data_IF_423954073339
#
_entry.id   IF_423954073339
#
_cell.length_a   1.000
_cell.length_b   1.000
_cell.length_c   1.000
_cell.angle_alpha   90.00
_cell.angle_beta   90.00
_cell.angle_gamma   90.00
#
_symmetry.space_group_name_H-M   'P 1'
#
loop_
_entity.id
_entity.type
_entity.pdbx_description
1 polymer ?
#
# COMPACT_ATOMS: atom_id res chain seq x y z
N UNK A 1 -16.02 16.79 3.09
CA UNK A 1 -15.34 15.87 3.94
C UNK A 1 -14.36 15.15 3.12
N UNK A 2 -13.26 15.26 3.81
CA UNK A 2 -12.23 14.39 3.72
C UNK A 2 -12.00 13.08 4.12
N UNK A 3 -11.39 11.93 3.51
CA UNK A 3 -11.17 11.15 4.29
C UNK A 3 -9.74 10.55 3.94
N UNK A 4 -8.96 10.66 4.84
CA UNK A 4 -7.11 10.12 4.25
C UNK A 4 -7.45 8.59 5.27
N UNK A 5 -6.25 7.92 4.06
CA UNK A 5 -5.96 6.58 4.39
C UNK A 5 -4.03 6.98 5.02
N UNK A 6 -3.97 5.91 6.16
CA UNK A 6 -2.91 5.87 6.23
C UNK A 6 -2.51 4.10 6.92
N UNK A 7 -1.95 3.71 5.78
CA UNK A 7 -1.23 2.25 5.86
C UNK A 7 -0.33 1.99 6.81
N UNK A 8 -0.26 1.16 7.39
CA UNK A 8 0.94 0.11 8.56
C UNK A 8 1.01 -0.80 8.49
N UNK A 9 2.63 -1.43 9.12
CA UNK A 9 3.02 -2.54 8.96
C UNK A 9 3.44 -3.27 10.76
N UNK A 10 1.87 -3.42 10.92
CA UNK A 10 2.20 -4.12 12.43
C UNK A 10 3.11 -5.21 12.70
N UNK A 11 3.85 -5.11 13.38
CA UNK A 11 5.40 -6.14 13.21
C UNK A 11 5.29 -6.89 14.03
N UNK A 12 4.36 -7.64 15.14
CA UNK A 12 4.29 -8.46 16.03
C UNK A 12 3.28 -9.36 14.92
N UNK A 13 2.27 -8.70 14.65
CA UNK A 13 1.45 -9.85 13.67
C UNK A 13 1.75 -9.79 11.91
N UNK A 14 3.04 -9.44 11.68
CA UNK A 14 2.88 -9.33 10.37
C UNK A 14 1.78 -8.87 9.69
N UNK A 15 0.90 -7.82 9.68
CA UNK A 15 -0.31 -7.82 9.16
C UNK A 15 -0.18 -6.27 8.75
N UNK A 16 -1.46 -5.78 7.75
CA UNK A 16 -1.52 -4.70 7.48
C UNK A 16 -2.92 -4.09 8.16
N UNK A 17 -2.61 -2.65 8.37
CA UNK A 17 -2.87 -1.87 8.98
C UNK A 17 -3.53 -0.70 8.51
N UNK A 18 -5.34 -0.06 8.94
CA UNK A 18 -5.78 0.81 8.40
C UNK A 18 -5.99 2.01 9.53
N UNK A 19 -5.10 3.30 9.72
CA UNK A 19 -5.67 4.28 10.07
C UNK A 19 -6.40 5.39 9.26
N UNK A 20 -7.80 5.24 9.54
CA UNK A 20 -8.80 6.28 8.81
C UNK A 20 -8.85 7.73 9.43
N UNK A 21 -8.51 8.99 8.89
CA UNK A 21 -8.71 9.78 9.15
C UNK A 21 -9.87 10.74 8.59
N UNK A 22 -11.21 11.11 9.37
CA UNK A 22 -12.28 11.86 9.17
C UNK A 22 -11.94 13.52 9.26
N UNK A 23 -12.23 13.67 8.26
CA UNK A 23 -12.31 15.46 8.54
C UNK A 23 -13.53 16.28 8.06
N UNK A 24 -14.14 16.99 9.08
CA UNK A 24 -15.16 17.70 8.74
C UNK A 24 -14.31 19.63 8.98
N UNK A 25 -14.65 20.25 8.23
CA UNK A 25 -14.11 21.21 7.83
C UNK A 25 -12.48 22.18 7.85
N UNK A 26 -12.48 22.92 7.59
CA UNK A 26 -11.06 23.23 7.16
C UNK A 26 -9.77 23.77 7.83
N UNK A 27 -10.32 23.58 9.28
CA UNK A 27 -8.90 24.05 10.29
C UNK A 27 -8.39 22.93 10.74
N UNK A 28 -8.57 21.24 10.71
CA UNK A 28 -7.61 20.36 11.59
C UNK A 28 -6.27 19.98 10.29
N UNK A 29 -5.02 20.43 10.37
CA UNK A 29 -4.27 19.41 9.47
C UNK A 29 -4.14 17.86 9.42
N UNK A 30 -3.87 17.11 8.65
CA UNK A 30 -3.87 15.97 8.64
C UNK A 30 -2.91 15.25 9.31
N UNK A 31 -2.96 14.21 10.23
CA UNK A 31 -1.83 13.31 10.99
C UNK A 31 -0.42 13.16 9.55
N UNK A 32 0.68 13.48 9.89
CA UNK A 32 1.82 13.16 8.91
C UNK A 32 2.38 12.21 9.99
N UNK A 33 2.23 11.41 8.83
CA UNK A 33 3.30 10.49 9.01
C UNK A 33 4.23 9.87 8.10
N UNK A 34 5.98 10.05 8.61
CA UNK A 34 6.47 9.64 7.62
C UNK A 34 6.96 7.89 7.41
N UNK A 35 7.29 7.71 6.27
CA UNK A 35 7.92 6.44 5.44
C UNK A 35 9.06 5.83 6.48
N UNK A 36 8.99 4.83 6.51
CA UNK A 36 10.13 4.13 7.64
C UNK A 36 10.16 4.49 8.78
N UNK A 37 9.22 4.76 9.60
CA UNK A 37 8.96 4.93 11.00
C UNK A 37 8.28 4.40 11.41
N UNK A 38 8.45 4.14 13.17
CA UNK A 38 7.41 3.23 13.73
C UNK A 38 6.98 4.44 14.68
N UNK A 39 5.72 4.04 14.87
CA UNK A 39 4.37 4.67 15.85
C UNK A 39 3.97 3.31 16.34
N UNK A 40 4.00 3.74 17.83
CA UNK A 40 3.07 2.97 18.49
C UNK A 40 1.34 3.26 18.84
N UNK A 41 0.73 2.28 18.47
CA UNK A 41 -0.57 2.80 18.22
C UNK A 41 -1.70 1.52 19.30
N UNK A 42 -2.86 1.56 19.56
CA UNK A 42 -3.35 0.27 19.51
C UNK A 42 -3.84 -0.36 18.49
N UNK A 43 -4.45 -1.35 18.60
CA UNK A 43 -5.06 -2.09 16.80
C UNK A 43 -6.35 -2.25 17.42
N UNK A 44 -7.44 -2.58 17.53
CA UNK A 44 -8.90 -3.44 17.35
C UNK A 44 -8.85 -4.21 16.47
N UNK A 45 -8.37 -5.60 17.00
CA UNK A 45 -8.92 -6.67 16.12
C UNK A 45 -9.82 -6.84 16.38
N UNK A 46 -10.63 -6.74 14.85
CA UNK A 46 -12.25 -7.43 14.57
C UNK A 46 -11.83 -8.69 13.85
N UNK A 47 -12.34 -9.84 14.19
CA UNK A 47 -11.95 -11.24 13.28
C UNK A 47 -13.14 -10.64 12.00
N UNK A 48 -12.38 -10.16 11.28
CA UNK A 48 -12.69 -9.61 9.48
C UNK A 48 -11.69 -9.84 8.78
N UNK A 49 -12.07 -9.72 7.37
CA UNK A 49 -11.26 -10.49 6.21
C UNK A 49 -10.63 -8.90 5.67
N UNK A 50 -11.52 -7.67 6.36
CA UNK A 50 -10.74 -6.48 6.18
C UNK A 50 -9.55 -6.27 7.15
N UNK A 51 -8.88 -4.83 6.34
CA UNK A 51 -7.64 -4.56 7.16
C UNK A 51 -8.18 -4.17 8.86
N UNK A 52 -7.30 -4.57 9.66
CA UNK A 52 -6.91 -4.34 10.87
C UNK A 52 -6.84 -2.49 10.83
N UNK A 53 -7.75 -2.69 12.26
CA UNK A 53 -8.62 -1.18 12.15
C UNK A 53 -7.33 -0.29 13.65
N UNK A 54 -6.65 0.81 13.17
CA UNK A 54 -5.83 1.12 14.66
C UNK A 54 -7.35 2.12 14.99
N UNK A 55 -7.44 2.16 16.39
CA UNK A 55 -8.39 2.36 17.28
C UNK A 55 -8.01 4.36 17.04
N UNK A 56 -6.63 3.88 17.75
CA UNK A 56 -6.20 5.54 18.30
C UNK A 56 -4.99 6.04 17.43
N UNK A 57 -4.99 7.45 17.43
CA UNK A 57 -3.98 8.04 16.58
C UNK A 57 -3.04 7.43 16.72
N UNK A 58 -1.92 7.11 16.12
CA UNK A 58 -0.69 6.77 16.52
C UNK A 58 0.61 7.81 16.91
N UNK A 59 1.24 7.07 18.54
CA UNK A 59 2.11 8.40 18.54
C UNK A 59 3.49 8.05 18.03
N UNK A 60 4.36 8.91 17.79
CA UNK A 60 5.71 8.73 17.09
C UNK A 60 6.31 8.25 17.89
N UNK A 61 7.17 7.50 17.37
CA UNK A 61 8.40 7.42 18.21
C UNK A 61 9.48 7.06 17.45
N UNK A 62 10.82 8.06 17.66
CA UNK A 62 12.15 7.95 16.56
C UNK A 62 13.16 6.83 16.56
N UNK A 63 12.55 5.42 16.02
CA UNK A 63 13.36 4.69 15.97
C UNK A 63 13.20 4.58 14.06
N UNK A 64 14.41 5.02 13.65
CA UNK A 64 15.02 4.55 12.26
C UNK A 64 15.11 3.64 11.65
N UNK A 65 14.43 2.85 10.90
CA UNK A 65 14.95 0.96 11.19
C UNK A 65 15.30 1.40 9.93
N UNK A 66 16.54 0.03 10.23
CA UNK A 66 17.33 -0.44 8.72
C UNK A 66 16.54 -1.67 8.49
N UNK A 67 16.17 -1.72 7.02
CA UNK A 67 15.81 -3.19 6.36
C UNK A 67 14.74 -4.36 7.61
N UNK A 68 13.82 -3.65 7.06
CA UNK A 68 12.25 -4.80 7.60
C UNK A 68 11.94 -5.52 6.04
N UNK A 69 11.93 -6.83 6.44
CA UNK A 69 11.45 -7.61 5.10
C UNK A 69 9.92 -7.76 5.46
N UNK A 70 9.39 -7.14 4.54
CA UNK A 70 7.97 -7.52 4.55
C UNK A 70 7.40 -8.11 3.55
N UNK A 71 6.64 -9.09 3.69
CA UNK A 71 6.22 -9.87 3.04
C UNK A 71 5.38 -9.49 1.59
N UNK A 72 5.66 -10.01 0.44
CA UNK A 72 5.32 -9.80 -0.84
C UNK A 72 4.79 -10.77 -1.42
N UNK A 73 4.03 -10.31 -2.45
CA UNK A 73 3.59 -11.01 -4.07
C UNK A 73 3.57 -10.73 -4.43
N UNK A 74 3.45 -11.84 -5.56
CA UNK A 74 2.89 -11.31 -7.16
C UNK A 74 1.90 -10.67 -7.50
N UNK A 75 1.30 -10.20 -8.57
CA UNK A 75 0.30 -9.28 -9.04
C UNK A 75 -0.86 -10.17 -8.86
N UNK A 76 -0.44 -11.20 -10.10
CA UNK A 76 -1.65 -12.48 -10.06
C UNK A 76 -1.81 -12.72 -8.53
N UNK A 77 -1.06 -13.06 -7.91
CA UNK A 77 -1.76 -13.51 -6.49
C UNK A 77 -2.70 -12.71 -5.03
N UNK A 78 -1.82 -11.56 -5.81
CA UNK A 78 -2.38 -10.25 -5.29
C UNK A 78 -4.26 -10.02 -6.10
N UNK A 79 -4.30 -10.60 -7.21
CA UNK A 79 -5.90 -10.54 -7.60
C UNK A 79 -6.72 -11.16 -7.47
N UNK A 80 -5.76 -12.82 -7.09
CA UNK A 80 -6.75 -13.84 -6.63
C UNK A 80 -7.37 -13.36 -5.58
N UNK A 81 -6.53 -12.70 -4.46
CA UNK A 81 -6.55 -12.94 -3.02
C UNK A 81 -7.66 -11.66 -3.11
N UNK A 82 -7.36 -10.61 -3.89
CA UNK A 82 -8.73 -9.45 -3.93
C UNK A 82 -10.15 -10.24 -4.40
N UNK A 83 -9.98 -11.27 -5.32
CA UNK A 83 -11.40 -11.53 -5.57
C UNK A 83 -11.86 -12.30 -4.40
N UNK A 84 -11.14 -13.23 -3.98
CA UNK A 84 -11.74 -14.06 -2.69
C UNK A 84 -11.92 -13.13 -1.58
N UNK A 85 -11.77 -11.64 -1.06
CA UNK A 85 -11.99 -10.66 -0.03
C UNK A 85 -12.97 -10.44 -0.70
N UNK A 86 -13.67 -10.35 -2.05
CA UNK A 86 -14.71 -9.65 -2.39
C UNK A 86 -15.82 -10.40 -2.13
N UNK A 87 -15.73 -12.08 -2.21
CA UNK A 87 -16.65 -12.64 -1.94
C UNK A 87 -17.17 -12.73 -0.37
N UNK A 88 -16.23 -12.32 0.54
CA UNK A 88 -17.02 -12.39 1.92
C UNK A 88 -16.82 -10.95 2.18
N UNK A 89 -16.65 -9.96 1.36
CA UNK A 89 -17.23 -8.31 1.61
C UNK A 89 -16.98 -7.95 0.51
N UNK A 90 -18.37 -7.66 -0.34
CA UNK A 90 -18.38 -7.10 -1.77
C UNK A 90 -18.27 -6.00 -1.63
N UNK A 91 -18.49 -4.95 -0.89
CA UNK A 91 -18.21 -3.49 -0.35
C UNK A 91 -16.84 -3.16 0.57
N UNK A 92 -15.60 -4.16 -0.34
CA UNK A 92 -14.32 -3.54 -0.26
C UNK A 92 -13.87 -3.02 -1.18
N UNK A 93 -13.40 -1.48 -0.37
CA UNK A 93 -13.53 -0.48 -1.16
C UNK A 93 -11.88 -0.68 -1.84
N UNK A 94 -11.25 -0.97 -1.40
CA UNK A 94 -9.32 -0.63 -1.49
C UNK A 94 -8.90 -1.50 -0.33
N UNK A 95 -8.02 -2.40 -0.88
CA UNK A 95 -7.13 -3.01 -0.20
C UNK A 95 -5.12 -2.83 -0.68
N UNK A 96 -4.60 -2.74 0.77
CA UNK A 96 -2.85 -2.48 0.51
C UNK A 96 -2.22 -3.98 -0.07
N UNK A 97 -1.29 -4.11 -0.94
CA UNK A 97 -0.50 -4.89 -1.29
C UNK A 97 0.94 -4.57 -1.45
N UNK A 98 1.72 -5.78 -1.03
CA UNK A 98 2.99 -5.38 -1.06
C UNK A 98 3.75 -6.67 -2.21
N UNK A 99 3.98 -5.74 -3.28
CA UNK A 99 4.51 -6.52 -4.60
C UNK A 99 5.70 -6.72 -5.23
N UNK A 100 5.81 -7.57 -5.68
CA UNK A 100 7.38 -8.11 -5.99
C UNK A 100 7.58 -8.49 -7.41
N UNK A 101 8.63 -8.42 -7.95
CA UNK A 101 8.51 -9.20 -9.31
C UNK A 101 7.65 -7.88 -10.64
N UNK A 102 7.56 -6.65 -10.01
CA UNK A 102 6.42 -5.94 -10.83
C UNK A 102 7.63 -5.11 -11.79
N UNK A 103 6.92 -5.19 -12.72
CA UNK A 103 7.52 -4.43 -14.17
C UNK A 103 6.22 -3.38 -14.73
N UNK A 104 6.93 -2.05 -15.12
CA UNK A 104 5.44 -1.08 -16.12
C UNK A 104 5.66 -1.06 -17.61
N UNK A 105 4.70 -1.18 -17.67
CA UNK A 105 4.61 -1.17 -19.04
C UNK A 105 3.71 -0.02 -19.80
N UNK A 106 3.51 0.62 -21.18
CA UNK A 106 2.44 1.33 -21.15
C UNK A 106 1.88 0.93 -22.47
N UNK A 107 0.93 1.19 -22.69
CA UNK A 107 0.02 0.95 -23.85
C UNK A 107 -0.52 2.39 -24.04
N UNK A 108 -0.99 2.78 -25.40
CA UNK A 108 -1.93 3.71 -25.57
C UNK A 108 -1.63 4.83 -24.40
N UNK A 109 -0.70 5.14 -24.03
CA UNK A 109 -0.44 6.49 -22.89
C UNK A 109 -1.01 6.06 -21.47
N UNK A 110 -1.54 4.62 -21.51
CA UNK A 110 -1.80 4.26 -20.04
C UNK A 110 -0.63 3.62 -19.62
N UNK A 111 -0.09 3.90 -18.25
CA UNK A 111 0.56 2.84 -17.87
C UNK A 111 0.22 1.59 -16.84
N UNK A 112 0.70 1.00 -16.76
CA UNK A 112 0.61 -0.56 -15.86
C UNK A 112 1.60 -1.16 -15.54
N UNK A 113 0.93 -2.04 -14.20
CA UNK A 113 2.18 -2.77 -13.98
C UNK A 113 1.73 -4.13 -13.52
N UNK A 114 2.69 -5.08 -14.16
CA UNK A 114 2.70 -6.10 -14.90
C UNK A 114 3.35 -6.67 -14.19
N UNK A 115 3.27 -8.23 -13.71
CA UNK A 115 4.00 -9.72 -13.43
C UNK A 115 5.36 -10.19 -14.13
N UNK A 116 5.37 -9.85 -15.51
CA UNK A 116 6.49 -10.61 -16.43
C UNK A 116 5.76 -10.95 -17.37
N UNK A 117 4.30 -10.78 -17.69
CA UNK A 117 3.55 -11.15 -19.04
C UNK A 117 1.81 -11.47 -19.15
N UNK A 118 1.71 -12.34 -17.41
CA UNK A 118 -0.17 -12.72 -17.63
C UNK A 118 -0.78 -11.94 -16.87
N UNK A 119 -0.78 -10.97 -15.62
CA UNK A 119 -1.08 -10.22 -15.24
C UNK A 119 -0.70 -8.53 -15.37
N UNK A 120 -2.24 -8.02 -16.02
CA UNK A 120 -2.04 -6.68 -16.15
C UNK A 120 -2.39 -5.55 -15.37
N UNK A 121 -2.63 -4.44 -14.56
CA UNK A 121 -3.67 -3.65 -14.04
C UNK A 121 -3.02 -2.27 -14.17
N UNK A 122 -3.97 -1.53 -14.53
CA UNK A 122 -3.19 0.41 -14.57
C UNK A 122 -3.07 0.98 -13.59
N UNK A 123 -1.88 2.09 -13.86
CA UNK A 123 -1.77 2.79 -12.45
C UNK A 123 -2.06 3.82 -12.37
N UNK A 124 -2.82 3.89 -11.55
CA UNK A 124 -3.24 6.06 -10.88
C UNK A 124 -2.11 6.58 -10.49
N UNK A 125 -1.27 6.96 -11.03
CA UNK A 125 -0.11 7.74 -10.90
C UNK A 125 0.14 9.00 -12.09
N UNK A 126 0.08 10.40 -11.28
CA UNK A 126 0.67 11.14 -12.36
C UNK A 126 1.80 10.74 -12.88
N UNK A 127 1.87 11.32 -13.99
CA UNK A 127 2.75 11.00 -15.62
C UNK A 127 4.52 11.64 -14.72
N UNK A 128 4.60 12.50 -14.00
CA UNK A 128 5.12 12.87 -13.09
C UNK A 128 6.54 11.63 -12.10
N UNK A 129 5.05 11.19 -11.71
CA UNK A 129 6.38 9.87 -10.77
C UNK A 129 6.65 8.87 -12.23
N UNK A 130 6.57 8.26 -13.15
CA UNK A 130 6.43 7.04 -13.70
C UNK A 130 8.12 6.93 -13.97
N UNK A 131 8.74 8.04 -14.06
CA UNK A 131 10.23 8.01 -14.30
C UNK A 131 11.03 7.40 -13.08
N UNK A 132 10.47 7.72 -12.06
CA UNK A 132 11.12 7.45 -10.71
C UNK A 132 10.45 5.74 -10.21
N UNK A 133 9.56 5.84 -10.67
CA UNK A 133 9.06 3.79 -10.62
C UNK A 133 9.30 3.56 -11.48
N UNK A 134 9.95 4.15 -12.63
CA UNK A 134 10.48 3.03 -13.59
C UNK A 134 12.15 2.73 -13.29
N UNK A 135 12.71 3.81 -12.61
CA UNK A 135 14.16 3.62 -12.28
C UNK A 135 14.34 2.66 -11.38
N UNK A 136 13.36 2.43 -9.97
CA UNK A 136 13.00 1.96 -9.19
C UNK A 136 13.06 0.43 -9.07
N UNK A 137 12.33 0.00 -10.27
CA UNK A 137 11.68 -1.49 -10.54
C UNK A 137 12.76 -2.50 -11.64
N UNK A 138 13.52 -1.70 -11.96
CA UNK A 138 14.71 -2.35 -12.39
C UNK A 138 15.84 -3.34 -11.34
N UNK A 139 15.64 -2.78 -9.79
CA UNK A 139 16.07 -3.28 -9.33
C UNK A 139 15.48 -4.30 -8.37
N UNK A 140 16.66 -5.56 -8.25
CA UNK A 140 15.80 -7.03 -8.28
C UNK A 140 15.43 -7.35 -7.11
N UNK A 141 15.79 -6.28 -6.38
CA UNK A 141 15.12 -6.57 -4.63
C UNK A 141 13.75 -5.37 -4.51
N UNK A 142 13.58 -5.08 -5.47
CA UNK A 142 12.38 -3.89 -5.50
C UNK A 142 11.25 -4.09 -5.30
N UNK A 143 10.33 -3.75 -4.38
CA UNK A 143 8.75 -3.89 -3.71
C UNK A 143 8.12 -2.71 -3.99
N UNK A 144 7.06 -3.13 -4.29
CA UNK A 144 5.72 -1.52 -4.65
C UNK A 144 4.53 -1.99 -3.61
N UNK A 145 4.48 -1.21 -2.65
CA UNK A 145 3.60 -0.84 -1.68
C UNK A 145 2.26 -0.65 -2.66
N UNK A 146 1.63 -1.08 -2.76
CA UNK A 146 0.01 -0.30 -3.33
C UNK A 146 -1.25 -0.69 -2.91
N UNK A 147 -2.12 0.36 -3.39
CA UNK A 147 -3.26 0.30 -3.38
C UNK A 147 -3.97 -0.27 -3.74
N UNK A 148 -4.86 -1.07 -4.06
CA UNK A 148 -5.90 -1.68 -5.13
C UNK A 148 -7.47 -1.46 -4.76
N UNK A 149 -8.22 -0.78 -5.83
CA UNK A 149 -9.13 0.02 -5.77
C UNK A 149 -10.51 -1.26 -6.25
N UNK A 150 -9.75 -2.80 -6.87
CA UNK A 150 -10.59 -3.22 -7.93
C UNK A 150 -10.35 -2.89 -9.05
N UNK A 151 -9.70 -2.03 -9.77
CA UNK A 151 -9.69 -1.41 -11.12
C UNK A 151 -8.11 -0.76 -11.84
N UNK A 152 -7.56 -0.47 -10.25
CA UNK A 152 -6.18 0.57 -10.76
C UNK A 152 -5.58 0.01 -9.59
N UNK A 153 -4.07 0.15 -9.60
CA UNK A 153 -2.76 0.28 -8.45
C UNK A 153 -2.43 2.01 -8.30
N UNK A 154 -2.68 2.36 -6.84
CA UNK A 154 -2.29 3.40 -6.62
C UNK A 154 -0.84 3.05 -5.94
N UNK A 155 0.49 3.41 -6.51
CA UNK A 155 1.53 2.47 -5.27
C UNK A 155 1.92 4.02 -4.60
N UNK A 156 1.99 3.80 -2.99
CA UNK A 156 1.92 4.47 -1.97
C UNK A 156 3.45 4.71 -1.93
N UNK A 157 4.15 3.65 -1.88
CA UNK A 157 5.91 4.11 -1.60
C UNK A 157 6.56 2.66 -1.89
N UNK A 158 7.58 2.78 -2.65
CA UNK A 158 8.36 1.40 -3.22
C UNK A 158 9.77 1.00 -2.53
N UNK A 159 10.06 0.04 -1.58
CA UNK A 159 10.77 -0.34 -1.07
C UNK A 159 12.09 -1.12 -2.00
N UNK A 160 13.46 -0.57 -1.94
CA UNK A 160 14.26 -0.89 -2.58
C UNK A 160 15.35 -1.57 -1.40
N UNK A 161 16.11 -2.52 -1.48
CA UNK A 161 16.67 -3.34 -0.03
C UNK A 161 16.46 -2.95 1.24
N UNK A 162 15.12 -2.92 1.75
CA UNK A 162 14.71 -2.40 2.75
C UNK A 162 14.64 -1.04 3.12
N UNK A 163 14.67 0.19 2.58
CA UNK A 163 15.01 1.33 2.50
C UNK A 163 13.24 1.98 1.30
N UNK A 164 12.90 2.81 2.24
CA UNK A 164 11.47 3.19 1.44
C UNK A 164 11.87 4.35 0.74
N UNK A 165 11.21 4.41 -0.64
CA UNK A 165 11.19 5.64 -1.49
C UNK A 165 9.75 5.83 -1.60
#
# INVERSE_FOLDING_TARGET
MSVYRHWFYGRTHKTKCLFIEFKFGLWNQPSQFFLGRNYHAAVQFFPSMAPVRISDAPSRTFIQMPNIAIESITLGKALDHFAWLLSYNPFLPNFIYVLQDIKLATENKIWYVSDGGENCVPLDHSIESIPQLMTLSDHPKCQFIAEYNGRKFKVLSVVVDGWFF
#
